data_IF_698590336262
#
_entry.id   IF_698590336262
#
_cell.length_a   1.000
_cell.length_b   1.000
_cell.length_c   1.000
_cell.angle_alpha   90.00
_cell.angle_beta   90.00
_cell.angle_gamma   90.00
#
_symmetry.space_group_name_H-M   'P 1'
#
loop_
_entity.id
_entity.type
_entity.pdbx_description
1 polymer ?
#
# COMPACT_ATOMS: atom_id res chain seq x y z
N UNK A 1 9.38 9.21 -13.93
CA UNK A 1 9.88 7.40 -13.67
C UNK A 1 8.29 7.31 -12.77
N UNK A 2 7.95 6.41 -13.81
CA UNK A 2 6.55 6.23 -13.34
C UNK A 2 6.54 4.92 -12.43
N UNK A 3 5.76 5.07 -11.40
CA UNK A 3 6.12 3.83 -9.75
C UNK A 3 5.42 2.91 -10.59
N UNK A 4 5.80 1.70 -10.49
CA UNK A 4 5.92 0.06 -10.35
C UNK A 4 4.54 -0.45 -9.70
N UNK A 5 4.19 0.26 -8.58
CA UNK A 5 3.49 0.05 -7.57
C UNK A 5 2.58 1.17 -7.00
N UNK A 6 1.17 1.09 -7.02
CA UNK A 6 0.74 2.12 -6.21
C UNK A 6 -0.55 1.78 -5.63
N UNK A 7 -0.39 1.99 -4.29
CA UNK A 7 -1.16 1.39 -3.10
C UNK A 7 -2.20 2.24 -2.48
N UNK A 8 -3.39 2.98 -2.67
CA UNK A 8 -4.04 3.79 -2.55
C UNK A 8 -5.28 3.59 -1.30
N UNK A 9 -5.14 3.92 0.08
CA UNK A 9 -6.38 3.73 0.48
C UNK A 9 -6.60 2.23 1.17
N UNK A 10 -5.44 1.39 0.96
CA UNK A 10 -5.94 0.13 1.56
C UNK A 10 -6.35 -0.06 3.00
N UNK A 11 -7.48 -0.36 2.90
CA UNK A 11 -8.30 -0.98 4.07
C UNK A 11 -8.22 -2.60 4.22
N UNK A 12 -8.00 -3.02 4.93
CA UNK A 12 -8.12 -4.59 5.29
C UNK A 12 -8.98 -4.81 7.11
N UNK A 13 -9.62 -5.56 7.38
CA UNK A 13 -9.70 -6.23 8.69
C UNK A 13 -9.42 -7.60 8.42
N UNK A 14 -9.28 -7.65 9.89
CA UNK A 14 -8.42 -9.25 10.05
C UNK A 14 -8.69 -9.14 11.76
N UNK A 15 -10.06 -9.94 12.34
CA UNK A 15 -9.72 -10.70 13.97
C UNK A 15 -9.47 -9.59 14.68
N UNK A 16 -10.41 -8.17 14.50
CA UNK A 16 -10.20 -6.59 15.01
C UNK A 16 -8.70 -5.98 14.88
N UNK A 17 -7.76 -6.50 14.18
CA UNK A 17 -7.25 -5.68 13.88
C UNK A 17 -7.45 -4.69 12.17
N UNK A 18 -6.76 -3.84 11.98
CA UNK A 18 -7.34 -3.06 10.51
C UNK A 18 -5.77 -2.30 9.99
N UNK A 19 -5.73 -3.13 8.75
CA UNK A 19 -5.09 -1.88 8.44
C UNK A 19 -5.97 -0.88 7.93
N UNK A 20 -5.77 0.46 8.16
CA UNK A 20 -6.52 1.57 7.80
C UNK A 20 -5.67 2.90 7.11
N UNK A 21 -6.29 2.93 5.99
CA UNK A 21 -5.88 3.63 4.99
C UNK A 21 -4.55 3.47 4.70
N UNK A 22 -3.73 2.98 4.25
CA UNK A 22 -2.31 3.04 4.00
C UNK A 22 -2.42 3.27 2.43
N UNK A 23 -1.40 3.97 1.66
CA UNK A 23 -1.33 4.17 1.06
C UNK A 23 0.00 4.84 0.84
N UNK A 24 0.61 3.96 -0.58
CA UNK A 24 2.17 4.10 -0.87
C UNK A 24 3.01 4.03 -2.24
N UNK A 25 3.81 4.25 -2.52
CA UNK A 25 3.90 3.90 -3.71
C UNK A 25 5.23 3.10 -3.28
N UNK A 26 5.54 2.50 -4.96
CA UNK A 26 7.34 1.72 -5.05
C UNK A 26 7.51 1.92 -6.15
N UNK A 27 9.13 2.20 -6.59
CA UNK A 27 9.52 2.84 -7.02
C UNK A 27 10.43 1.83 -8.14
N UNK A 28 10.76 2.15 -9.01
CA UNK A 28 11.29 0.74 -9.66
C UNK A 28 12.92 0.63 -9.45
N UNK A 29 13.29 -0.55 -8.57
CA UNK A 29 14.66 -0.66 -8.26
C UNK A 29 14.77 -0.71 -6.51
N UNK A 30 13.68 -0.62 -5.87
CA UNK A 30 13.78 -0.96 -4.11
C UNK A 30 13.04 -2.27 -4.48
N UNK A 31 13.81 -3.26 -4.26
CA UNK A 31 13.11 -4.91 -3.72
C UNK A 31 13.45 -5.41 -2.37
#
# INVERSE_FOLDING_TARGET
>A
MAPILEVNGLRKEFKGFALKNISFTLERGYI
#
